data_IF_394220017385
#
_entry.id   IF_394220017385
#
_cell.length_a   1.000
_cell.length_b   1.000
_cell.length_c   1.000
_cell.angle_alpha   90.00
_cell.angle_beta   90.00
_cell.angle_gamma   90.00
#
_symmetry.space_group_name_H-M   'P 1'
#
loop_
_entity.id
_entity.type
_entity.pdbx_description
1 polymer ?
#
# COMPACT_ATOMS: atom_id res chain seq x y z
N UNK A 1 2.14 1.59 16.88
CA UNK A 1 2.11 0.15 16.20
C UNK A 1 2.53 0.90 14.66
N UNK A 2 3.95 0.67 14.69
CA UNK A 2 4.39 1.57 12.99
C UNK A 2 3.56 0.23 12.05
N UNK A 3 3.04 1.04 11.18
CA UNK A 3 1.86 0.51 10.03
C UNK A 3 2.99 -0.01 9.18
N UNK A 4 2.49 -0.55 8.43
CA UNK A 4 3.50 -1.67 7.20
C UNK A 4 3.93 -0.61 6.48
N UNK A 5 3.10 0.40 5.75
CA UNK A 5 2.92 1.48 4.91
C UNK A 5 4.34 2.50 5.27
N UNK A 6 4.32 2.80 6.45
CA UNK A 6 5.55 3.62 7.10
C UNK A 6 7.37 2.51 6.86
N UNK A 7 6.48 1.65 7.24
CA UNK A 7 8.30 0.48 7.11
C UNK A 7 8.51 0.43 5.94
N UNK A 8 7.46 0.35 5.03
CA UNK A 8 8.58 0.72 3.51
C UNK A 8 8.90 1.51 3.08
N UNK A 9 8.20 3.01 3.37
CA UNK A 9 8.41 4.60 3.07
C UNK A 9 9.60 4.36 4.05
N UNK A 10 10.06 3.76 5.18
CA UNK A 10 11.27 4.37 5.59
C UNK A 10 12.07 3.47 5.42
N UNK A 11 12.23 1.95 4.71
CA UNK A 11 12.79 1.60 4.27
C UNK A 11 13.68 2.12 2.71
N UNK A 12 12.75 2.65 1.66
CA UNK A 12 13.13 3.18 0.57
C UNK A 12 14.01 4.80 1.00
N UNK A 13 13.55 5.17 2.27
CA UNK A 13 13.96 6.47 2.28
C UNK A 13 15.61 6.10 3.01
N UNK A 14 15.70 4.82 3.76
CA UNK A 14 17.08 4.09 4.09
C UNK A 14 18.14 3.97 2.98
N UNK A 15 17.19 3.64 1.80
CA UNK A 15 17.94 3.13 0.63
C UNK A 15 18.27 4.61 0.07
N UNK A 16 17.70 5.59 -0.07
CA UNK A 16 18.21 6.45 -0.66
C UNK A 16 19.23 7.21 -0.37
N UNK A 17 19.18 7.66 1.58
CA UNK A 17 20.37 7.90 2.18
C UNK A 17 21.50 7.48 2.52
N UNK A 18 21.74 5.84 1.87
CA UNK A 18 22.51 5.20 1.10
C UNK A 18 22.81 4.95 0.36
N UNK A 19 22.84 6.11 -0.43
CA UNK A 19 22.91 6.10 -2.55
C UNK A 19 22.90 4.53 -2.72
N UNK A 20 22.08 3.66 -2.28
CA UNK A 20 21.92 2.22 -3.26
C UNK A 20 20.60 2.47 -4.11
N UNK A 21 19.63 3.50 -3.63
CA UNK A 21 18.23 4.01 -4.57
C UNK A 21 18.53 5.38 -5.34
N UNK A 22 18.18 5.80 -5.98
CA UNK A 22 17.86 7.10 -6.76
C UNK A 22 16.36 7.79 -5.83
N UNK A 23 16.10 8.77 -5.47
CA UNK A 23 14.89 9.73 -5.52
C UNK A 23 14.00 9.08 -6.36
N UNK A 24 14.37 9.13 -7.67
CA UNK A 24 13.59 8.72 -8.38
C UNK A 24 13.10 7.35 -8.26
N UNK A 25 13.76 6.29 -8.02
CA UNK A 25 13.51 5.12 -8.24
C UNK A 25 13.06 4.47 -7.07
N UNK A 26 12.94 5.23 -6.05
CA UNK A 26 12.43 5.02 -4.71
C UNK A 26 10.60 5.73 -4.90
N UNK A 27 10.60 6.35 -5.61
CA UNK A 27 9.09 6.92 -6.17
C UNK A 27 8.72 6.36 -7.32
N UNK A 28 9.35 5.61 -8.90
CA UNK A 28 9.28 4.54 -9.47
C UNK A 28 8.52 3.28 -8.58
N UNK A 29 9.09 3.05 -7.44
CA UNK A 29 9.04 2.03 -6.80
C UNK A 29 7.75 1.90 -5.83
N UNK A 30 7.43 2.99 -5.26
CA UNK A 30 6.20 3.14 -4.43
C UNK A 30 4.88 3.59 -5.45
N UNK A 31 5.12 3.96 -6.76
CA UNK A 31 4.19 3.61 -7.59
C UNK A 31 3.88 2.56 -8.15
N UNK A 32 4.87 1.88 -8.38
CA UNK A 32 4.61 0.23 -9.00
C UNK A 32 3.72 -0.49 -7.62
N UNK A 33 3.92 -0.08 -6.60
CA UNK A 33 3.56 -1.02 -5.59
C UNK A 33 2.18 -0.99 -4.92
N UNK A 34 1.85 0.80 -5.20
CA UNK A 34 0.40 1.65 -5.10
C UNK A 34 -0.33 0.87 -6.60
N UNK A 35 -0.26 0.72 -7.56
CA UNK A 35 -0.44 0.13 -8.81
C UNK A 35 -0.78 -1.41 -8.91
N UNK A 36 0.25 -1.73 -8.13
CA UNK A 36 -0.05 -3.35 -7.28
C UNK A 36 -1.17 -3.91 -6.42
N UNK A 37 -1.55 -2.71 -5.72
CA UNK A 37 -2.52 -2.69 -4.78
C UNK A 37 -3.52 -2.61 -4.86
N UNK A 38 -4.70 -3.40 -4.40
CA UNK A 38 -5.78 -3.71 -5.12
C UNK A 38 -7.42 -2.22 -4.38
N UNK A 39 -7.52 -1.81 -5.19
CA UNK A 39 -8.46 -0.87 -4.53
C UNK A 39 -9.66 -1.25 -3.77
N UNK A 40 -10.21 -0.46 -2.75
CA UNK A 40 -11.25 -1.56 -1.89
C UNK A 40 -12.67 -1.33 -2.89
N UNK A 41 -13.08 -0.27 -3.74
CA UNK A 41 -14.41 -0.46 -4.50
C UNK A 41 -13.81 -1.81 -5.21
N UNK A 42 -12.71 -2.37 -5.92
CA UNK A 42 -12.74 -3.72 -6.28
C UNK A 42 -12.66 -4.86 -5.87
N UNK A 43 -12.55 -4.68 -4.69
CA UNK A 43 -12.25 -5.76 -2.88
C UNK A 43 -13.52 -6.02 -2.63
N UNK A 44 -14.18 -4.46 -2.79
CA UNK A 44 -15.77 -4.60 -2.46
C UNK A 44 -16.72 -5.39 -3.07
N UNK A 45 -16.54 -5.37 -4.71
CA UNK A 45 -16.73 -5.85 -5.73
C UNK A 45 -16.61 -7.51 -5.75
N UNK A 46 -15.69 -7.63 -5.88
CA UNK A 46 -15.04 -9.49 -5.63
C UNK A 46 -15.67 -10.01 -4.49
N UNK A 47 -15.43 -9.48 -3.23
CA UNK A 47 -16.26 -9.93 -1.92
C UNK A 47 -17.50 -9.85 -1.88
N UNK A 48 -18.38 -9.56 -2.75
CA UNK A 48 -19.81 -9.22 -3.04
C UNK A 48 -20.65 -8.66 -1.87
N UNK A 49 -19.68 -7.48 -1.38
CA UNK A 49 -20.40 -6.49 -0.40
C UNK A 49 -21.22 -5.57 -1.50
N UNK A 50 -20.59 -4.99 -2.40
CA UNK A 50 -20.84 -4.17 -3.42
C UNK A 50 -21.45 -4.89 -4.74
N UNK A 51 -22.70 -4.71 -5.67
CA UNK A 51 -22.48 -5.04 -6.75
C UNK A 51 -21.92 -3.98 -7.87
N UNK A 52 -21.56 -4.32 -9.36
CA UNK A 52 -21.48 -3.17 -9.96
C UNK A 52 -22.18 -2.09 -9.97
N UNK A 53 -23.12 -2.09 -10.04
CA UNK A 53 -23.71 -0.62 -9.78
C UNK A 53 -23.62 -0.03 -8.79
N UNK A 54 -23.68 -0.75 -7.38
CA UNK A 54 -23.22 0.17 -6.21
C UNK A 54 -21.85 0.65 -6.45
N UNK A 55 -21.36 0.10 -6.94
CA UNK A 55 -19.63 0.56 -6.88
C UNK A 55 -19.68 2.01 -7.84
N UNK A 56 -20.49 2.01 -8.93
CA UNK A 56 -20.46 3.09 -9.86
C UNK A 56 -21.03 3.58 -9.31
N UNK A 57 -22.16 3.87 -8.45
CA UNK A 57 -22.90 5.12 -7.60
C UNK A 57 -21.74 5.38 -6.81
N UNK A 58 -21.04 4.87 -6.01
CA UNK A 58 -20.22 5.43 -4.76
C UNK A 58 -19.31 6.02 -5.92
N UNK A 59 -18.57 5.74 -6.59
CA UNK A 59 -17.43 6.49 -7.65
C UNK A 59 -18.07 7.56 -8.23
N UNK A 60 -19.40 8.03 -8.67
CA UNK A 60 -19.90 8.99 -9.02
C UNK A 60 -20.46 10.32 -7.42
N UNK A 61 -20.90 9.14 -6.17
CA UNK A 61 -20.74 10.21 -5.32
C UNK A 61 -19.72 10.86 -4.53
N UNK A 62 -18.56 10.02 -4.46
CA UNK A 62 -17.45 10.52 -3.78
C UNK A 62 -16.92 11.47 -4.68
N UNK A 63 -17.03 11.74 -6.28
CA UNK A 63 -16.15 13.42 -6.90
C UNK A 63 -17.13 14.60 -6.11
N UNK A 64 -18.44 14.12 -6.00
CA UNK A 64 -19.41 15.10 -5.75
C UNK A 64 -18.92 15.76 -3.93
N UNK A 65 -19.13 14.33 -2.67
CA UNK A 65 -18.82 14.45 -1.73
C UNK A 65 -17.43 14.92 -1.02
N UNK A 66 -16.40 14.74 -1.84
CA UNK A 66 -14.54 14.65 -1.97
C UNK A 66 -14.62 14.03 -0.70
N UNK A 67 -14.97 12.91 -0.87
CA UNK A 67 -14.66 11.77 0.22
C UNK A 67 -14.02 10.45 -0.43
N UNK A 68 -13.21 10.31 0.55
CA UNK A 68 -12.61 8.38 -0.19
C UNK A 68 -14.17 7.18 -0.31
N UNK A 69 -13.83 6.43 -1.20
CA UNK A 69 -14.64 5.85 -1.97
C UNK A 69 -15.56 4.92 -0.54
N UNK A 70 -14.25 4.36 0.55
CA UNK A 70 -15.28 3.23 1.67
C UNK A 70 -16.01 4.39 2.41
N UNK A 71 -15.68 5.40 2.67
CA UNK A 71 -16.30 6.34 3.44
C UNK A 71 -17.99 6.68 2.52
N UNK A 72 -17.64 6.95 1.32
CA UNK A 72 -18.71 7.24 0.63
C UNK A 72 -19.83 6.04 0.89
N UNK A 73 -19.08 4.84 0.65
CA UNK A 73 -20.23 3.40 0.64
C UNK A 73 -20.67 3.46 1.99
N UNK A 74 -20.44 3.60 3.01
CA UNK A 74 -20.98 3.66 4.73
C UNK A 74 -22.08 4.78 4.24
N UNK A 75 -21.53 6.08 3.87
CA UNK A 75 -22.93 7.15 3.95
C UNK A 75 -23.57 6.81 3.19
N UNK A 76 -23.49 6.08 1.50
CA UNK A 76 -24.77 5.77 1.01
C UNK A 76 -25.66 3.97 1.52
N UNK A 77 -25.27 3.64 2.76
CA UNK A 77 -25.73 2.77 3.20
C UNK A 77 -25.41 0.89 2.41
N UNK A 78 -24.22 1.50 1.42
CA UNK A 78 -24.18 -0.10 0.84
C UNK A 78 -22.71 -0.67 1.61
N UNK A 79 -22.19 -0.29 2.75
CA UNK A 79 -21.14 -0.92 3.23
C UNK A 79 -21.65 -0.72 4.96
N UNK A 80 -20.65 -1.26 5.88
CA UNK A 80 -20.74 -0.96 7.17
C UNK A 80 -19.14 -0.53 7.23
N UNK A 81 -18.94 0.23 8.30
CA UNK A 81 -17.64 0.34 8.84
C UNK A 81 -16.76 -1.29 9.18
N UNK A 82 -17.66 -2.11 9.56
CA UNK A 82 -17.14 -3.32 9.90
C UNK A 82 -16.34 -4.11 8.88
N UNK A 83 -17.43 -4.04 7.40
CA UNK A 83 -17.36 -4.51 5.94
C UNK A 83 -15.72 -3.54 5.53
N UNK A 84 -15.53 -2.22 5.49
CA UNK A 84 -14.69 -1.53 5.45
C UNK A 84 -13.46 -1.76 6.21
N UNK A 85 -13.14 -2.18 7.51
CA UNK A 85 -12.27 -2.57 8.14
C UNK A 85 -11.67 -3.90 7.52
N UNK A 86 -12.53 -4.96 7.62
CA UNK A 86 -11.74 -6.05 6.48
C UNK A 86 -11.60 -6.04 5.00
N UNK A 87 -11.78 -5.10 4.48
CA UNK A 87 -11.34 -4.88 3.10
C UNK A 87 -9.93 -3.99 3.21
N UNK A 88 -10.01 -3.12 4.47
CA UNK A 88 -9.02 -2.69 4.71
C UNK A 88 -7.49 -3.33 4.52
N UNK A 89 -8.26 -4.66 5.76
CA UNK A 89 -7.40 -5.82 6.05
C UNK A 89 -6.80 -6.52 4.59
N UNK A 90 -7.76 -6.94 4.25
CA UNK A 90 -7.25 -7.82 2.93
C UNK A 90 -6.39 -6.99 1.67
N UNK A 91 -6.95 -5.47 1.71
CA UNK A 91 -6.21 -4.96 0.89
C UNK A 91 -4.35 -4.88 1.51
N UNK A 92 -3.94 -5.08 2.42
CA UNK A 92 -2.95 -4.50 3.20
C UNK A 92 -2.00 -5.31 3.18
N UNK A 93 -3.01 -6.89 2.48
CA UNK A 93 -1.95 -8.74 3.11
C UNK A 93 -1.67 -8.71 1.36
N UNK A 94 -2.64 -8.08 0.53
CA UNK A 94 -2.69 -8.22 -0.61
C UNK A 94 -1.53 -6.83 -1.16
N UNK A 95 -1.32 -6.07 -0.92
CA UNK A 95 -0.01 -4.86 -0.92
C UNK A 95 1.21 -5.40 -1.38
N UNK A 96 1.52 -5.38 -2.84
CA UNK A 96 2.72 -6.39 -3.14
C UNK A 96 4.28 -5.48 -2.13
N UNK A 97 5.08 -6.44 -1.92
CA UNK A 97 6.12 -6.15 -0.88
C UNK A 97 7.04 -5.57 -1.65
N UNK A 98 7.84 -4.41 -0.85
CA UNK A 98 8.09 -3.56 -1.37
C UNK A 98 9.55 -4.30 -1.96
N UNK A 99 10.36 -4.92 -1.21
CA UNK A 99 11.53 -5.68 -1.49
C UNK A 99 11.25 -6.48 -2.96
N UNK A 100 10.06 -6.92 -3.18
CA UNK A 100 9.57 -7.79 -4.56
C UNK A 100 9.75 -6.82 -5.34
N UNK A 101 9.16 -5.54 -5.47
CA UNK A 101 9.00 -4.64 -6.18
C UNK A 101 10.35 -4.46 -7.10
N UNK A 102 11.08 -4.36 -5.69
CA UNK A 102 12.28 -3.52 -6.18
C UNK A 102 13.48 -4.45 -6.99
N UNK A 103 13.16 -5.45 -6.84
CA UNK A 103 13.78 -6.79 -7.55
C UNK A 103 13.17 -7.45 -8.57
N UNK A 104 11.69 -7.12 -8.79
CA UNK A 104 10.89 -6.91 -10.34
C UNK A 104 11.65 -6.31 -11.40
N UNK A 105 12.01 -4.83 -10.71
CA UNK A 105 12.33 -3.70 -11.02
C UNK A 105 13.66 -3.68 -11.69
N UNK A 106 14.45 -4.62 -10.91
CA UNK A 106 15.84 -5.00 -11.29
C UNK A 106 16.97 -3.71 -10.74
N UNK A 107 16.21 -3.13 -9.92
CA UNK A 107 17.22 -2.22 -8.93
C UNK A 107 18.71 -2.31 -8.13
N UNK A 108 18.23 -3.71 -8.01
CA UNK A 108 19.53 -4.42 -6.92
C UNK A 108 19.32 -5.89 -7.39
N UNK A 109 20.76 -6.25 -7.01
CA UNK A 109 20.74 -7.98 -6.96
C UNK A 109 20.07 -8.68 -5.63
N UNK A 110 19.30 -9.73 -5.93
CA UNK A 110 18.67 -10.91 -4.30
C UNK A 110 19.84 -10.38 -3.64
N UNK A 111 21.10 -10.58 -3.41
CA UNK A 111 21.99 -11.14 -2.44
C UNK A 111 22.40 -9.13 -1.94
N UNK A 112 22.39 -8.04 -2.61
CA UNK A 112 22.53 -6.78 -2.24
C UNK A 112 21.80 -6.56 -1.52
N UNK A 113 20.48 -6.74 -1.90
CA UNK A 113 18.91 -6.55 -1.31
C UNK A 113 19.05 -7.29 0.32
N UNK A 114 19.76 -8.38 0.63
CA UNK A 114 19.46 -9.17 2.16
C UNK A 114 20.62 -8.44 2.63
N UNK A 115 21.78 -7.90 2.12
CA UNK A 115 22.50 -6.98 2.84
C UNK A 115 22.28 -5.56 3.13
N UNK A 116 21.58 -4.85 2.35
CA UNK A 116 20.74 -3.62 3.01
C UNK A 116 19.38 -3.88 3.96
N UNK A 117 18.81 -5.03 3.69
CA UNK A 117 16.90 -5.42 5.04
C UNK A 117 18.39 -5.83 5.94
N UNK A 118 19.56 -6.55 6.60
CA UNK A 118 19.92 -6.75 7.70
C UNK A 118 20.63 -5.26 8.23
N UNK A 119 21.24 -4.44 7.39
CA UNK A 119 21.48 -2.98 7.74
C UNK A 119 20.23 -2.08 8.31
N UNK A 120 19.58 -2.35 7.52
CA UNK A 120 18.34 -1.53 8.00
C UNK A 120 17.61 -2.10 9.61
N UNK A 121 17.36 -3.31 9.68
CA UNK A 121 16.91 -3.60 10.74
C UNK A 121 18.02 -3.42 12.11
N UNK A 122 19.59 -3.37 11.56
CA UNK A 122 20.43 -3.29 12.66
C UNK A 122 20.15 -1.49 13.03
N UNK A 123 19.67 -0.90 12.32
CA UNK A 123 19.42 0.78 12.50
C UNK A 123 18.41 0.93 12.97
N UNK A 124 17.24 0.15 12.51
CA UNK A 124 15.91 0.61 13.32
C UNK A 124 15.86 0.16 14.36
N UNK A 125 16.93 -1.49 15.36
CA UNK A 125 17.14 -1.78 16.57
C UNK A 125 17.71 -0.78 17.42
N UNK A 126 18.70 0.07 16.77
CA UNK A 126 19.59 1.11 17.48
C UNK A 126 18.17 2.05 18.01
N UNK A 127 17.90 2.75 17.08
CA UNK A 127 16.95 3.70 16.75
C UNK A 127 15.47 3.92 18.18
N UNK A 128 15.37 2.25 18.53
CA UNK A 128 14.14 1.85 19.59
C UNK A 128 14.80 1.68 20.75
N UNK A 129 16.56 0.57 21.21
CA UNK A 129 16.61 0.60 22.27
C UNK A 129 17.24 2.15 22.92
#
# INVERSE_FOLDING_TARGET
MFNEIHLSEAYLQFMVDAEILSEADALEVMDAQRKGTPAIGRLALQSGILDMKQVFRVLAAQVDMNTRFGETAINLGYMTESDLIRLLDEQKQRRPKVHQVILEMGLISPEALATVRENFLNDLTRMLA
#
